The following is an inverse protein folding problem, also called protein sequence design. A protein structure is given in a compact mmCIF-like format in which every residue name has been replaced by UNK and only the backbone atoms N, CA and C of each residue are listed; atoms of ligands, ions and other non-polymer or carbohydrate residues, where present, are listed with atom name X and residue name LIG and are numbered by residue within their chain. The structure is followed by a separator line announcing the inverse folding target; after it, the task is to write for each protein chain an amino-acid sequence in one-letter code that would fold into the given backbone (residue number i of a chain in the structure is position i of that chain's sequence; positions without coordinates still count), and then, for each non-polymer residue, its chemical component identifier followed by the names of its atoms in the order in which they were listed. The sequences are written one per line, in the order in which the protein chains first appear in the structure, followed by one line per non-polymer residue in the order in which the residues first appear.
data_IF_744873001355
#
_entry.id   IF_744873001355
#
_cell.length_a   1.000
_cell.length_b   1.000
_cell.length_c   1.000
_cell.angle_alpha   90.00
_cell.angle_beta   90.00
_cell.angle_gamma   90.00
#
_symmetry.space_group_name_H-M   'P 1'
#
loop_
_entity.id
_entity.type
_entity.pdbx_description
1 polymer ?
#
# COMPACT_ATOMS: atom_id res chain seq x y z
N UNK A 1 59.69 -25.04 29.67
CA UNK A 1 59.54 -23.34 29.48
C UNK A 1 58.23 -23.36 28.46
N UNK A 2 56.57 -23.09 28.61
CA UNK A 2 55.46 -23.40 28.19
C UNK A 2 55.71 -22.44 26.93
N UNK A 3 55.57 -23.32 25.23
CA UNK A 3 55.06 -22.75 24.69
C UNK A 3 53.01 -22.87 24.30
N UNK A 4 52.72 -21.68 24.69
CA UNK A 4 51.47 -21.28 24.65
C UNK A 4 50.59 -21.32 22.90
N UNK A 5 49.33 -22.37 23.21
CA UNK A 5 48.15 -22.24 21.96
C UNK A 5 47.40 -21.32 21.99
N UNK A 6 47.33 -20.28 20.89
CA UNK A 6 45.85 -19.43 20.58
C UNK A 6 45.60 -19.59 20.09
N UNK A 7 44.40 -20.05 20.37
CA UNK A 7 42.79 -20.70 19.88
C UNK A 7 42.14 -19.55 19.46
N UNK A 8 42.00 -19.18 18.17
CA UNK A 8 41.07 -17.99 17.68
C UNK A 8 39.63 -18.23 17.16
N UNK A 9 38.88 -17.70 17.92
CA UNK A 9 37.37 -18.40 17.73
C UNK A 9 37.19 -17.26 16.73
N UNK A 10 36.86 -17.03 15.47
CA UNK A 10 36.38 -16.36 14.41
C UNK A 10 34.57 -16.26 14.61
N UNK A 11 33.96 -15.80 15.14
CA UNK A 11 32.55 -15.28 15.45
C UNK A 11 31.93 -14.95 13.98
N UNK A 12 31.18 -16.06 13.09
CA UNK A 12 30.63 -15.47 12.25
C UNK A 12 28.72 -14.64 12.60
N UNK A 13 29.31 -13.83 12.78
CA UNK A 13 28.10 -12.71 12.71
C UNK A 13 26.94 -12.39 11.42
N UNK A 14 26.25 -13.63 11.47
CA UNK A 14 24.56 -13.70 10.58
C UNK A 14 24.16 -12.58 10.87
N UNK A 15 23.99 -11.64 9.33
CA UNK A 15 23.06 -10.47 9.43
C UNK A 15 21.64 -11.25 9.05
N UNK A 16 20.71 -10.70 10.05
CA UNK A 16 19.40 -11.44 9.99
C UNK A 16 18.61 -10.42 9.04
N UNK A 17 19.52 -8.78 8.53
CA UNK A 17 18.11 -7.87 7.88
C UNK A 17 17.84 -8.03 6.43
N UNK A 18 17.81 -9.51 5.58
CA UNK A 18 17.27 -9.62 4.29
C UNK A 18 15.55 -10.09 4.10
N UNK A 19 15.24 -10.92 5.26
CA UNK A 19 13.85 -11.29 4.96
C UNK A 19 12.69 -10.26 5.37
N UNK A 20 12.82 -8.96 6.20
CA UNK A 20 11.65 -8.19 6.14
C UNK A 20 11.41 -7.72 4.95
N UNK A 21 13.03 -6.86 4.39
CA UNK A 21 12.57 -6.44 3.52
C UNK A 21 12.09 -6.84 2.03
N UNK A 22 12.16 -8.36 2.18
CA UNK A 22 11.55 -9.37 0.65
C UNK A 22 10.03 -9.53 1.09
N UNK A 23 10.01 -9.61 2.19
CA UNK A 23 8.87 -9.87 2.80
C UNK A 23 7.65 -8.65 2.68
N UNK A 24 8.25 -7.57 2.72
CA UNK A 24 7.71 -6.04 2.14
C UNK A 24 7.51 -5.80 1.00
N UNK A 25 8.25 -6.01 0.38
CA UNK A 25 8.37 -5.76 -1.43
C UNK A 25 7.05 -6.24 -1.96
N UNK A 26 7.14 -8.40 -1.45
CA UNK A 26 5.92 -8.90 -2.23
C UNK A 26 4.25 -8.71 -1.60
N UNK A 27 4.21 -8.08 -0.56
CA UNK A 27 2.94 -7.37 -0.13
C UNK A 27 2.76 -6.63 -1.03
N UNK A 28 3.65 -5.47 -1.05
CA UNK A 28 3.42 -4.45 -2.10
C UNK A 28 2.96 -4.29 -3.09
N UNK A 29 3.52 -5.38 -4.14
CA UNK A 29 3.46 -6.08 -5.42
C UNK A 29 1.69 -6.66 -5.84
N UNK A 30 1.42 -7.26 -3.98
CA UNK A 30 -0.10 -8.39 -4.06
C UNK A 30 -0.90 -6.62 -3.61
N UNK A 31 -0.72 -6.44 -3.14
CA UNK A 31 -2.18 -4.85 -2.94
C UNK A 31 -2.28 -4.03 -4.37
N UNK A 32 -1.06 -3.94 -5.11
CA UNK A 32 -1.36 -3.65 -6.29
C UNK A 32 -2.28 -4.05 -7.33
N UNK A 33 -1.67 -5.46 -7.78
CA UNK A 33 -1.93 -6.89 -8.49
C UNK A 33 -3.40 -6.95 -8.29
N UNK A 34 -3.70 -6.91 -6.86
CA UNK A 34 -5.02 -7.43 -5.84
C UNK A 34 -5.86 -7.18 -5.04
N UNK A 35 -5.49 -5.56 -4.45
CA UNK A 35 -6.87 -5.35 -3.74
C UNK A 35 -8.04 -4.49 -4.41
N UNK A 36 -8.81 -5.19 -4.36
CA UNK A 36 -10.23 -4.92 -4.07
C UNK A 36 -10.81 -3.36 -4.09
N UNK A 37 -10.55 -2.63 -4.49
CA UNK A 37 -11.03 -0.67 -4.75
C UNK A 37 -12.75 -0.75 -4.69
N UNK A 38 -12.99 -1.79 -4.96
CA UNK A 38 -14.89 -1.79 -4.48
C UNK A 38 -14.95 -1.93 -3.14
N UNK A 39 -14.14 -3.01 -2.29
CA UNK A 39 -14.37 -3.49 -0.79
C UNK A 39 -14.36 -2.01 0.33
N UNK A 40 -13.82 -0.91 -0.02
CA UNK A 40 -14.41 0.48 1.07
C UNK A 40 -14.60 1.43 0.07
N UNK A 41 -14.69 3.03 0.54
CA UNK A 41 -15.40 3.95 0.21
C UNK A 41 -14.02 4.49 -0.38
N UNK A 42 -13.89 4.78 -1.79
CA UNK A 42 -13.14 5.69 -2.53
C UNK A 42 -13.64 6.43 -3.87
N UNK A 43 -12.72 7.37 -4.61
CA UNK A 43 -12.72 7.92 -6.27
C UNK A 43 -13.40 7.09 -6.70
N UNK A 44 -13.41 5.84 -6.65
CA UNK A 44 -14.00 4.30 -7.73
C UNK A 44 -15.20 4.32 -7.48
N UNK A 45 -15.70 4.47 -6.15
CA UNK A 45 -17.20 4.25 -6.05
C UNK A 45 -18.63 5.12 -6.69
N UNK A 46 -18.56 5.97 -7.18
CA UNK A 46 -19.40 6.63 -8.27
C UNK A 46 -19.19 5.94 -10.09
N UNK A 47 -18.08 5.43 -10.09
CA UNK A 47 -17.49 4.47 -11.25
C UNK A 47 -17.43 3.07 -11.05
N UNK A 48 -18.23 2.46 -10.29
CA UNK A 48 -17.50 0.93 -9.86
C UNK A 48 -19.06 0.48 -11.28
N UNK A 49 -17.39 -0.87 -12.06
CA UNK A 49 -18.28 -1.29 -12.91
C UNK A 49 -18.37 -3.20 -12.87
N UNK A 50 -19.42 -3.76 -13.22
CA UNK A 50 -19.44 -5.33 -12.68
C UNK A 50 -17.56 -5.90 -13.51
N UNK A 51 -16.93 -6.36 -12.74
CA UNK A 51 -16.05 -7.07 -12.80
C UNK A 51 -14.80 -6.60 -13.09
N UNK A 52 -14.75 -5.11 -12.53
CA UNK A 52 -13.72 -3.83 -12.51
C UNK A 52 -13.44 -4.02 -10.83
N UNK A 53 -12.37 -4.27 -9.98
CA UNK A 53 -11.89 -4.20 -9.34
C UNK A 53 -10.61 -3.78 -8.73
N UNK A 54 -9.73 -3.93 -9.86
CA UNK A 54 -8.39 -3.76 -9.07
C UNK A 54 -7.70 -2.47 -9.61
N UNK A 55 -6.77 -1.66 -9.25
CA UNK A 55 -5.93 -0.36 -10.00
C UNK A 55 -6.05 -0.21 -11.21
N UNK A 56 -5.26 -1.55 -11.51
CA UNK A 56 -5.65 -1.52 -13.26
C UNK A 56 -7.02 -1.77 -14.02
N UNK A 57 -8.07 -1.87 -13.41
CA UNK A 57 -9.32 -2.00 -13.99
C UNK A 57 -9.59 -0.31 -14.33
N UNK A 58 -9.40 0.26 -13.03
CA UNK A 58 -10.02 1.76 -12.82
C UNK A 58 -8.69 2.87 -13.92
N UNK A 59 -7.51 2.23 -14.31
CA UNK A 59 -6.56 3.05 -14.89
C UNK A 59 -5.79 3.67 -14.69
N UNK A 60 -5.46 2.76 -13.08
CA UNK A 60 -4.50 3.02 -12.25
C UNK A 60 -2.76 2.94 -12.72
N UNK A 61 -2.37 3.00 -13.64
CA UNK A 61 -1.57 2.41 -14.85
C UNK A 61 0.01 3.04 -14.21
N UNK A 62 0.36 4.01 -14.02
CA UNK A 62 1.22 4.39 -13.52
C UNK A 62 1.88 4.63 -12.43
N UNK A 63 2.65 3.50 -12.43
CA UNK A 63 3.32 3.23 -10.48
C UNK A 63 4.66 3.03 -10.15
N UNK A 64 4.67 3.84 -9.08
CA UNK A 64 5.92 4.01 -8.67
C UNK A 64 6.23 3.35 -7.28
N UNK A 65 6.84 2.49 -7.11
CA UNK A 65 6.97 1.54 -5.36
C UNK A 65 7.40 2.63 -4.73
N UNK A 66 7.31 2.73 -3.64
CA UNK A 66 8.64 3.08 -2.49
C UNK A 66 8.85 2.16 -1.89
N UNK A 67 10.02 2.22 -0.81
CA UNK A 67 10.49 1.21 0.06
C UNK A 67 9.22 0.41 1.10
N UNK A 68 8.03 1.16 1.25
CA UNK A 68 7.20 0.82 2.12
C UNK A 68 5.40 0.70 1.19
N UNK A 69 5.24 1.35 0.05
CA UNK A 69 3.91 1.21 -0.90
C UNK A 69 4.24 1.40 -2.07
N UNK A 70 2.98 2.22 -2.61
CA UNK A 70 3.12 2.71 -3.74
C UNK A 70 2.38 4.03 -3.98
N UNK A 71 2.72 4.84 -5.16
CA UNK A 71 2.02 5.58 -5.32
C UNK A 71 1.83 5.43 -7.32
N UNK A 72 0.00 5.46 -7.26
CA UNK A 72 -0.45 4.98 -8.40
C UNK A 72 -1.28 6.01 -9.50
N UNK A 73 -0.84 6.72 -10.72
CA UNK A 73 -1.73 7.68 -11.35
C UNK A 73 -2.19 7.00 -12.48
N UNK A 74 -3.62 7.89 -12.65
CA UNK A 74 -4.52 7.53 -13.57
C UNK A 74 -3.85 7.52 -14.85
N UNK A 75 -3.92 7.23 -16.03
CA UNK A 75 -2.71 7.63 -17.17
C UNK A 75 -3.21 8.82 -17.41
N UNK A 76 -4.85 9.68 -17.50
CA UNK A 76 -4.96 10.61 -17.62
C UNK A 76 -4.07 12.08 -17.03
N UNK A 77 -3.52 11.05 -15.67
CA UNK A 77 -2.70 11.78 -14.79
C UNK A 77 -4.05 12.86 -13.90
N UNK A 78 -4.94 12.30 -14.00
CA UNK A 78 -6.49 13.22 -12.94
C UNK A 78 -6.35 12.83 -11.91
N UNK A 79 -6.11 11.66 -11.02
CA UNK A 79 -6.18 11.13 -10.42
C UNK A 79 -4.91 10.24 -10.10
N UNK A 80 -4.81 10.39 -8.17
CA UNK A 80 -3.71 9.93 -7.39
C UNK A 80 -4.60 8.74 -6.58
N UNK A 81 -3.51 7.77 -6.59
CA UNK A 81 -4.17 6.72 -5.73
C UNK A 81 -2.45 6.03 -5.07
N UNK A 82 -2.54 6.40 -3.75
CA UNK A 82 -1.36 6.19 -2.56
C UNK A 82 -1.64 5.08 -1.48
N UNK A 83 -0.44 4.31 -1.11
CA UNK A 83 -0.48 3.64 0.10
C UNK A 83 0.93 3.29 0.54
N UNK A 84 0.77 3.58 2.17
CA UNK A 84 1.95 3.34 2.70
C UNK A 84 1.26 1.86 3.46
N UNK A 85 2.38 0.42 3.41
CA UNK A 85 2.25 -0.45 4.68
C UNK A 85 2.88 0.44 5.84
N UNK A 86 1.88 -0.05 6.64
CA UNK A 86 2.46 0.36 8.46
C UNK A 86 2.51 -1.04 8.86
N UNK A 87 2.02 -2.03 8.85
CA UNK A 87 2.63 -3.07 9.10
C UNK A 87 2.21 -4.24 8.33
N UNK A 88 2.30 -5.42 8.16
CA UNK A 88 2.05 -6.70 7.69
C UNK A 88 2.16 -7.92 8.30
N UNK A 89 1.07 -8.99 8.71
CA UNK A 89 1.50 -9.98 9.56
C UNK A 89 0.59 -11.15 8.23
N UNK A 90 0.86 -12.26 9.09
CA UNK A 90 0.44 -13.49 7.74
C UNK A 90 -1.11 -13.43 7.54
N UNK A 91 -1.98 -12.81 8.14
CA UNK A 91 -3.39 -12.84 7.62
C UNK A 91 -3.96 -10.94 7.20
N UNK A 92 -3.05 -10.39 7.78
CA UNK A 92 -3.68 -8.55 7.84
C UNK A 92 -2.63 -8.12 7.43
N UNK A 93 -2.73 -6.98 6.58
CA UNK A 93 -1.79 -5.82 6.12
C UNK A 93 -2.71 -4.62 6.77
N UNK A 94 -1.96 -3.35 7.48
CA UNK A 94 -2.65 -2.16 7.58
C UNK A 94 -1.70 -1.56 6.78
N UNK A 95 -2.67 -0.64 6.24
CA UNK A 95 -2.36 0.69 4.97
C UNK A 95 -2.80 1.87 5.41
N UNK A 96 -2.25 2.47 5.33
CA UNK A 96 -3.01 4.02 5.00
C UNK A 96 -2.96 4.09 3.62
N UNK A 97 -3.86 4.74 3.30
CA UNK A 97 -4.20 5.09 2.09
C UNK A 97 -5.27 6.81 1.67
N UNK A 98 -3.93 6.79 0.74
CA UNK A 98 -4.14 8.49 -0.02
C UNK A 98 -5.29 8.43 -1.17
N UNK A 99 -6.35 8.72 -1.46
CA UNK A 99 -7.38 9.50 -2.42
C UNK A 99 -7.34 10.81 -3.26
N UNK A 100 -6.44 11.20 -4.12
CA UNK A 100 -6.68 12.81 -4.04
C UNK A 100 -7.02 12.57 -5.68
N UNK A 101 -8.00 13.53 -6.53
CA UNK A 101 -7.82 14.30 -7.50
C UNK A 101 -6.99 15.00 -7.74
N UNK A 102 -6.06 15.13 -8.90
CA UNK A 102 -5.30 16.21 -9.34
C UNK A 102 -5.55 17.03 -10.72
N UNK A 103 -4.89 18.04 -10.89
CA UNK A 103 -4.95 18.86 -12.02
C UNK A 103 -4.04 17.94 -13.29
N UNK A 104 -5.29 18.03 -14.15
CA UNK A 104 -4.38 17.39 -15.38
C UNK A 104 -3.43 18.30 -15.77
N UNK A 105 -2.54 18.12 -16.86
CA UNK A 105 -1.70 18.95 -17.63
C UNK A 105 -2.78 19.84 -18.60
N UNK A 106 -2.42 20.93 -18.16
CA UNK A 106 -3.34 22.27 -19.11
C UNK A 106 -4.75 22.56 -18.40
N UNK A 107 -4.57 21.98 -16.97
CA UNK A 107 -5.89 22.43 -16.40
C UNK A 107 -5.66 23.54 -15.54
N UNK A 108 -6.29 24.47 -15.18
CA UNK A 108 -6.27 25.38 -14.29
C UNK A 108 -6.48 25.37 -13.20
N UNK A 109 -7.10 24.65 -12.80
CA UNK A 109 -7.77 23.49 -10.97
C UNK A 109 -7.67 22.33 -11.03
N UNK A 110 -7.15 21.68 -9.95
CA UNK A 110 -7.12 20.47 -9.67
C UNK A 110 -8.97 19.90 -8.74
N UNK A 111 -9.51 18.92 -9.52
CA UNK A 111 -10.80 18.56 -8.40
C UNK A 111 -10.24 18.77 -6.44
N UNK A 112 -10.74 19.56 -5.90
CA UNK A 112 -11.47 19.46 -4.28
C UNK A 112 -11.12 17.65 -3.65
N UNK A 113 -11.31 17.05 -3.91
CA UNK A 113 -11.23 15.66 -3.23
C UNK A 113 -9.85 14.96 -3.45
N UNK A 114 -9.70 14.96 -2.01
CA UNK A 114 -8.74 14.26 -0.98
C UNK A 114 -9.25 13.88 0.04
N UNK A 115 -8.95 12.49 0.13
CA UNK A 115 -9.37 11.47 0.91
C UNK A 115 -7.82 11.06 1.56
N UNK A 116 -7.72 10.74 3.04
CA UNK A 116 -6.76 9.61 3.54
C UNK A 116 -8.01 8.62 4.17
N UNK A 117 -7.57 7.06 4.17
CA UNK A 117 -8.27 5.87 4.51
C UNK A 117 -6.98 5.25 5.29
N UNK A 118 -7.43 4.77 6.79
CA UNK A 118 -7.02 3.83 7.73
C UNK A 118 -7.38 2.30 7.46
N UNK A 119 -6.94 1.76 6.40
CA UNK A 119 -7.40 0.30 6.16
C UNK A 119 -6.64 -1.06 6.54
N UNK A 120 -7.96 -1.82 6.98
CA UNK A 120 -7.31 -3.20 7.57
C UNK A 120 -7.62 -4.27 6.01
N UNK A 121 -6.66 -4.38 5.72
CA UNK A 121 -6.87 -5.69 4.41
C UNK A 121 -6.38 -6.79 4.65
N UNK A 122 -6.94 -7.74 4.08
CA UNK A 122 -7.09 -9.10 4.33
C UNK A 122 -7.26 -10.00 2.96
N UNK A 123 -7.04 -11.15 2.98
CA UNK A 123 -7.08 -11.94 1.78
C UNK A 123 -8.46 -12.56 1.95
N UNK A 124 -9.53 -12.29 1.06
CA UNK A 124 -10.86 -13.35 0.79
C UNK A 124 -10.67 -14.17 0.70
N UNK A 125 -11.91 -14.82 0.74
CA UNK A 125 -11.35 -16.93 0.26
C UNK A 125 -12.07 -17.20 -0.97
N UNK A 126 -12.05 -15.81 -1.87
CA UNK A 126 -11.82 -15.86 -3.60
C UNK A 126 -10.16 -15.62 -3.65
N UNK A 127 -9.35 -15.25 -3.11
CA UNK A 127 -8.16 -15.15 -3.48
C UNK A 127 -7.22 -13.34 -3.46
N UNK A 128 -9.17 -12.67 -3.82
CA UNK A 128 -7.76 -11.08 -3.86
C UNK A 128 -8.25 -10.65 -2.19
N UNK A 129 -7.54 -9.90 -2.08
CA UNK A 129 -7.06 -8.35 -0.76
C UNK A 129 -8.38 -7.76 -0.89
N UNK A 130 -9.16 -7.62 0.44
CA UNK A 130 -10.11 -7.34 1.00
C UNK A 130 -9.98 -6.17 1.62
N UNK A 131 -10.27 -4.86 1.41
CA UNK A 131 -9.93 -3.88 2.61
C UNK A 131 -11.20 -3.45 3.36
N UNK A 132 -11.27 -3.19 4.59
CA UNK A 132 -11.84 -2.31 5.55
C UNK A 132 -11.60 -1.24 5.91
N UNK A 133 -12.23 -0.21 5.95
CA UNK A 133 -11.83 0.82 6.84
C UNK A 133 -11.78 0.56 8.25
N UNK A 134 -10.95 1.34 9.35
CA UNK A 134 -10.62 1.18 10.19
C UNK A 134 -11.46 2.52 10.81
N UNK A 135 -12.34 2.90 11.76
CA UNK A 135 -13.38 3.83 11.94
C UNK A 135 -12.17 4.91 13.05
N UNK A 136 -12.01 4.52 13.78
CA UNK A 136 -10.54 5.32 14.99
C UNK A 136 -9.47 5.60 14.34
N UNK A 137 -9.30 4.66 12.79
CA UNK A 137 -7.66 5.13 12.48
C UNK A 137 -6.58 4.19 12.85
N UNK A 138 -5.69 4.60 12.82
CA UNK A 138 -4.62 3.94 13.28
C UNK A 138 -3.44 5.51 13.50
N UNK A 139 -2.45 5.12 14.82
CA UNK A 139 -1.61 5.80 15.07
C UNK A 139 -0.89 6.62 14.54
N UNK A 140 -0.53 6.45 13.53
CA UNK A 140 0.43 6.91 12.01
C UNK A 140 -0.45 7.43 10.78
N UNK A 141 -1.54 6.60 10.69
CA UNK A 141 -2.57 7.18 10.05
C UNK A 141 -4.27 7.63 10.00
N UNK A 142 -4.71 8.76 9.98
CA UNK A 142 -5.90 9.31 10.67
C UNK A 142 -6.55 9.09 9.25
N UNK A 143 -8.29 8.74 9.20
CA UNK A 143 -8.86 9.05 8.33
C UNK A 143 -9.27 10.72 8.47
N UNK A 144 -9.20 11.06 7.23
CA UNK A 144 -9.34 12.10 6.40
C UNK A 144 -10.37 12.43 5.49
N UNK A 145 -12.02 12.35 6.27
CA UNK A 145 -12.76 11.66 4.40
C UNK A 145 -12.99 13.49 3.89
N UNK A 146 -13.27 13.52 2.66
CA UNK A 146 -13.80 14.47 2.21
C UNK A 146 -15.03 14.78 2.68
N UNK A 147 -15.23 16.18 3.13
CA UNK A 147 -16.86 16.06 3.68
C UNK A 147 -17.96 15.42 2.72
N UNK A 148 -18.56 14.87 3.14
CA UNK A 148 -19.75 14.09 2.35
C UNK A 148 -20.84 15.36 2.08
#
# INVERSE_FOLDING_TARGET
MNAGMLVGLVALGMSASSLAASHEAGVTDAIIQHLDLTSFPNSVGPRRMPGKTTFADYGFVDVTKTADGARLLQADKGWMMRFEVLSADPTSVRLCFHDSGLARPGDTSAPSYNATSALLVAKSSRGNWTARQVPAGFADCRNDPVDA
#
